data_IF_608283633800
#
_entry.id   IF_608283633800
#
_cell.length_a   1.000
_cell.length_b   1.000
_cell.length_c   1.000
_cell.angle_alpha   90.00
_cell.angle_beta   90.00
_cell.angle_gamma   90.00
#
_symmetry.space_group_name_H-M   'P 1'
#
loop_
_entity.id
_entity.type
_entity.pdbx_description
1 polymer ?
#
# COMPACT_ATOMS: atom_id res chain seq x y z
N UNK A 1 3.94 -9.34 -6.73
CA UNK A 1 4.19 -7.77 -6.73
C UNK A 1 5.32 -7.43 -5.53
N UNK A 2 5.83 -5.89 -6.01
CA UNK A 2 7.11 -5.45 -5.06
C UNK A 2 6.13 -4.48 -3.93
N UNK A 3 6.40 -4.59 -3.37
CA UNK A 3 5.64 -3.69 -2.59
C UNK A 3 6.50 -3.19 -0.96
N UNK A 4 6.13 -1.67 -0.79
CA UNK A 4 6.81 -1.03 0.32
C UNK A 4 5.57 -0.56 1.26
N UNK A 5 5.80 -1.49 2.80
CA UNK A 5 4.90 -1.54 3.83
C UNK A 5 4.72 0.02 4.40
N UNK A 6 4.14 0.82 4.74
CA UNK A 6 4.47 1.61 5.76
C UNK A 6 4.49 1.17 7.16
N UNK A 7 4.79 1.73 8.33
CA UNK A 7 4.89 1.39 9.85
C UNK A 7 3.42 1.50 9.82
N UNK A 8 2.81 1.94 9.70
CA UNK A 8 1.03 1.66 10.46
C UNK A 8 1.04 0.23 9.69
N UNK A 9 1.27 -0.47 8.85
CA UNK A 9 0.51 -2.31 8.41
C UNK A 9 0.99 -2.90 9.34
N UNK A 10 -0.52 -3.16 10.18
CA UNK A 10 -0.53 -4.33 10.91
C UNK A 10 0.78 -5.41 10.38
N UNK A 11 0.99 -5.89 11.51
CA UNK A 11 2.29 -7.27 11.43
C UNK A 11 1.67 -8.23 10.61
N UNK A 12 0.44 -8.48 11.25
CA UNK A 12 -0.73 -10.05 10.76
C UNK A 12 -0.60 -9.60 9.29
N UNK A 13 -1.22 -8.00 8.80
CA UNK A 13 -1.30 -8.41 7.47
C UNK A 13 0.41 -8.13 6.41
N UNK A 14 0.90 -7.67 6.96
CA UNK A 14 2.29 -7.92 6.47
C UNK A 14 2.84 -9.50 6.25
N UNK A 15 2.60 -10.30 7.30
CA UNK A 15 2.70 -11.40 6.86
C UNK A 15 1.59 -12.23 6.12
N UNK A 16 0.12 -11.90 6.17
CA UNK A 16 -0.49 -12.14 5.22
C UNK A 16 -0.26 -12.24 4.11
N UNK A 17 0.81 -10.88 3.02
CA UNK A 17 0.93 -10.80 2.01
C UNK A 17 2.40 -11.32 1.64
N UNK A 18 3.59 -11.75 2.53
CA UNK A 18 4.76 -12.11 2.55
C UNK A 18 3.91 -13.58 2.41
N UNK A 19 2.85 -13.90 2.63
CA UNK A 19 2.54 -15.54 2.44
C UNK A 19 1.96 -15.51 1.42
N UNK A 20 1.50 -14.93 0.52
CA UNK A 20 0.66 -14.78 -0.65
C UNK A 20 2.02 -15.34 -1.87
N UNK A 21 3.17 -14.49 -1.70
CA UNK A 21 4.21 -14.80 -2.04
C UNK A 21 4.90 -13.43 -2.68
N UNK A 22 4.66 -12.60 -2.36
CA UNK A 22 4.89 -11.77 -3.00
C UNK A 22 6.05 -10.53 -2.18
N UNK A 23 7.03 -9.77 -3.01
CA UNK A 23 8.24 -9.25 -2.56
C UNK A 23 8.01 -7.92 -1.81
N UNK A 24 7.65 -8.80 0.24
CA UNK A 24 7.67 -7.48 0.81
C UNK A 24 8.95 -6.48 1.94
N UNK A 25 8.95 -5.15 1.21
CA UNK A 25 9.99 -4.31 2.32
C UNK A 25 9.41 -4.07 3.36
N UNK A 26 9.57 -3.55 4.36
CA UNK A 26 9.38 -2.56 5.22
C UNK A 26 10.04 -1.13 5.55
N UNK A 27 9.29 -0.02 5.65
CA UNK A 27 10.33 1.07 5.83
C UNK A 27 10.97 0.90 7.26
N UNK A 28 10.35 0.21 8.08
CA UNK A 28 11.70 -0.43 9.27
C UNK A 28 12.87 -0.88 8.83
N UNK A 29 12.88 -1.42 7.78
CA UNK A 29 13.90 -2.61 7.15
C UNK A 29 14.89 -1.29 6.90
N UNK A 30 14.67 -0.47 5.93
CA UNK A 30 15.33 0.76 5.70
C UNK A 30 15.99 1.68 6.18
N UNK A 31 15.75 1.38 7.48
CA UNK A 31 15.90 2.38 8.60
C UNK A 31 15.09 3.77 8.77
N UNK A 32 14.03 3.77 7.57
CA UNK A 32 12.84 4.76 7.34
C UNK A 32 11.56 4.81 8.62
N UNK A 33 11.61 4.29 9.77
CA UNK A 33 10.92 4.19 10.81
C UNK A 33 10.08 5.87 10.76
N UNK A 34 11.04 6.80 11.25
CA UNK A 34 11.16 7.97 11.56
C UNK A 34 10.66 9.31 10.18
N UNK A 35 10.50 8.71 9.06
CA UNK A 35 10.81 9.34 7.78
C UNK A 35 9.45 9.97 7.31
N UNK A 36 9.43 10.94 6.87
CA UNK A 36 8.04 11.53 6.49
C UNK A 36 7.20 11.38 5.67
N UNK A 37 6.12 11.17 5.25
CA UNK A 37 4.81 10.63 4.24
C UNK A 37 5.42 10.89 2.77
N UNK A 38 5.74 12.08 2.60
CA UNK A 38 6.81 12.60 1.43
C UNK A 38 7.88 11.54 1.05
N UNK A 39 8.94 11.42 2.13
CA UNK A 39 10.26 10.51 2.12
C UNK A 39 9.74 9.36 1.75
N UNK A 40 8.45 8.78 2.41
CA UNK A 40 8.19 7.30 2.22
C UNK A 40 8.22 7.12 0.83
N UNK A 41 6.96 7.93 0.29
CA UNK A 41 6.97 7.89 -0.87
C UNK A 41 7.47 8.05 -2.43
N UNK A 42 8.69 8.71 -1.92
CA UNK A 42 9.85 9.20 -3.06
C UNK A 42 10.59 7.84 -2.90
N UNK A 43 10.63 7.05 -1.42
CA UNK A 43 11.83 5.50 -1.58
C UNK A 43 10.71 4.73 -2.26
N UNK A 44 9.19 4.44 -2.01
CA UNK A 44 8.63 3.76 -3.05
C UNK A 44 8.94 4.02 -4.51
N UNK A 45 8.63 5.11 -4.98
CA UNK A 45 9.27 5.54 -6.24
C UNK A 45 10.72 4.83 -6.79
N UNK A 46 11.63 5.15 -6.08
CA UNK A 46 13.27 4.84 -6.18
C UNK A 46 13.38 3.66 -5.78
N UNK A 47 12.47 2.57 -5.10
CA UNK A 47 12.72 1.62 -5.35
C UNK A 47 11.74 0.28 -6.40
N UNK A 48 10.93 1.22 -6.99
CA UNK A 48 9.87 0.40 -8.31
C UNK A 48 9.19 -0.21 -7.54
N UNK A 49 8.54 0.36 -6.32
CA UNK A 49 7.49 -0.49 -5.03
C UNK A 49 6.39 0.29 -4.90
N UNK A 50 5.08 -0.12 -5.03
CA UNK A 50 3.94 -0.12 -4.50
C UNK A 50 3.82 -0.11 -3.09
N UNK A 51 2.93 1.24 -2.69
CA UNK A 51 3.63 2.10 -1.37
C UNK A 51 1.95 1.10 -0.34
N UNK A 52 2.01 0.68 0.21
CA UNK A 52 0.74 -0.22 1.20
C UNK A 52 0.85 0.57 2.70
N UNK A 53 -0.17 1.33 3.04
CA UNK A 53 -0.28 2.41 4.42
C UNK A 53 -1.81 2.01 4.90
N UNK A 54 -2.03 2.53 5.61
CA UNK A 54 -3.51 2.65 6.66
C UNK A 54 -3.40 3.78 6.69
N UNK A 55 -2.98 5.60 6.32
CA UNK A 55 -3.04 6.57 6.47
C UNK A 55 -3.65 7.47 5.02
N UNK A 56 -5.03 7.43 5.10
CA UNK A 56 -5.39 8.08 4.12
C UNK A 56 -4.96 9.66 3.80
N UNK A 57 -4.10 9.98 4.78
CA UNK A 57 -3.15 11.54 4.48
C UNK A 57 -2.39 11.46 2.68
N UNK A 58 -1.80 9.97 2.46
CA UNK A 58 -0.96 10.06 1.64
C UNK A 58 -1.76 10.20 -0.07
N UNK A 59 -3.31 10.06 0.14
CA UNK A 59 -3.81 10.27 -0.95
C UNK A 59 -3.65 12.24 -1.56
N UNK A 60 -3.60 12.86 -0.30
CA UNK A 60 -3.08 14.68 -0.81
C UNK A 60 -1.68 14.26 -1.70
N UNK A 61 -0.89 13.61 -1.07
CA UNK A 61 0.50 13.57 -1.31
C UNK A 61 0.59 13.20 -3.14
N UNK A 62 -0.21 12.07 -3.02
CA UNK A 62 -0.64 11.74 -4.73
C UNK A 62 -1.07 12.84 -5.79
N UNK A 63 -2.36 13.40 -5.06
CA UNK A 63 -3.13 14.05 -5.84
C UNK A 63 -2.74 15.58 -6.39
N UNK A 64 -2.65 15.90 -4.80
CA UNK A 64 -2.27 17.46 -5.03
C UNK A 64 -0.57 18.07 -4.97
N UNK A 65 0.10 17.30 -4.17
CA UNK A 65 2.05 17.71 -4.17
C UNK A 65 2.12 16.62 -5.49
N UNK A 66 1.61 15.87 -6.25
CA UNK A 66 1.81 15.53 -7.56
C UNK A 66 2.91 13.83 -7.53
N UNK A 67 2.98 13.50 -6.17
CA UNK A 67 4.24 12.32 -6.10
C UNK A 67 3.55 11.10 -6.88
N UNK A 68 4.04 10.91 -7.58
CA UNK A 68 3.35 9.38 -8.57
C UNK A 68 3.93 8.22 -8.43
N UNK A 69 3.82 7.94 -6.92
CA UNK A 69 3.61 6.43 -6.09
C UNK A 69 2.67 5.81 -6.52
N UNK A 70 2.61 4.74 -6.89
CA UNK A 70 0.86 3.97 -6.62
C UNK A 70 0.80 3.72 -5.01
N UNK A 71 -0.37 3.73 -4.56
CA UNK A 71 -0.35 3.51 -3.01
C UNK A 71 -1.98 2.74 -2.77
N UNK A 72 -1.64 1.75 -1.90
CA UNK A 72 -2.97 0.71 -1.70
C UNK A 72 -2.79 0.92 -0.11
N UNK A 73 -4.25 2.01 -0.02
CA UNK A 73 -4.55 2.66 0.81
C UNK A 73 -5.42 1.27 1.94
N UNK A 74 -5.14 0.57 3.40
CA UNK A 74 -6.15 -0.03 3.39
C UNK A 74 -6.92 0.62 4.95
N UNK A 75 -8.06 0.49 4.63
CA UNK A 75 -9.14 0.81 5.39
C UNK A 75 -9.69 -0.54 6.33
N UNK A 76 -8.55 -0.88 7.52
CA UNK A 76 -8.83 -2.19 8.13
C UNK A 76 -8.31 -1.52 9.78
N UNK A 77 -9.36 -2.14 10.49
CA UNK A 77 -9.23 -2.55 11.90
C UNK A 77 -9.40 -3.89 12.20
N UNK A 78 -9.02 -3.71 13.39
CA UNK A 78 -8.94 -5.19 13.79
C UNK A 78 -10.47 -5.92 13.46
N UNK A 79 -11.36 -5.26 13.58
CA UNK A 79 -12.36 -5.78 13.75
C UNK A 79 -13.07 -6.20 12.23
N UNK A 80 -12.66 -5.98 11.00
CA UNK A 80 -12.51 -6.55 9.56
C UNK A 80 -11.28 -6.80 9.05
N UNK A 81 -10.01 -7.37 9.75
CA UNK A 81 -9.55 -7.45 8.92
C UNK A 81 -9.01 -8.58 8.15
N UNK A 82 -9.82 -9.81 8.51
CA UNK A 82 -10.39 -11.26 7.04
C UNK A 82 -10.60 -10.56 6.27
N UNK A 83 -11.82 -9.76 6.00
CA UNK A 83 -12.42 -9.14 4.71
C UNK A 83 -11.95 -8.35 4.27
N UNK A 84 -11.41 -7.28 4.60
CA UNK A 84 -9.93 -6.73 4.11
C UNK A 84 -8.88 -7.17 3.55
N UNK A 85 -8.38 -8.06 4.12
CA UNK A 85 -7.11 -8.48 3.30
C UNK A 85 -7.75 -9.59 2.24
N UNK A 86 -9.37 -10.10 2.66
CA UNK A 86 -9.62 -10.83 1.13
C UNK A 86 -9.94 -9.81 0.10
N UNK A 87 -10.17 -8.89 0.39
CA UNK A 87 -10.24 -7.63 -0.80
C UNK A 87 -8.73 -7.37 -1.13
N UNK A 88 -7.79 -7.41 -0.48
CA UNK A 88 -6.29 -7.15 -0.88
C UNK A 88 -6.05 -7.65 -1.77
N UNK A 89 -6.10 -9.36 -1.55
CA UNK A 89 -5.50 -10.47 -1.92
C UNK A 89 -6.43 -10.45 -3.45
N UNK A 90 -7.86 -10.12 -3.46
CA UNK A 90 -8.17 -9.46 -4.64
C UNK A 90 -7.87 -8.76 -5.97
N UNK A 91 -7.70 -7.52 -5.29
CA UNK A 91 -6.90 -6.62 -5.97
C UNK A 91 -5.85 -7.47 -6.75
N UNK A 92 -4.69 -7.67 -5.47
CA UNK A 92 -3.36 -8.29 -6.02
C UNK A 92 -3.57 -9.18 -7.29
N UNK A 93 -4.53 -9.97 -7.21
CA UNK A 93 -5.05 -11.03 -8.49
C UNK A 93 -5.90 -10.37 -9.60
N UNK A 94 -6.27 -9.27 -9.05
CA UNK A 94 -7.33 -8.50 -10.60
C UNK A 94 -6.56 -7.24 -11.52
N UNK A 95 -5.54 -6.63 -10.63
CA UNK A 95 -4.61 -5.88 -11.26
C UNK A 95 -3.18 -6.44 -11.71
N UNK A 96 -2.10 -5.99 -12.93
CA UNK A 96 -1.08 -6.11 -12.57
C UNK A 96 -0.41 -4.95 -12.27
N UNK A 97 0.99 -5.50 -12.10
CA UNK A 97 1.33 -4.37 -11.07
C UNK A 97 2.02 -2.97 -11.71
N UNK A 98 1.78 -2.67 -13.27
CA UNK A 98 1.76 -2.02 -13.72
C UNK A 98 1.07 -0.96 -13.32
N UNK A 99 -0.83 -1.74 -13.55
CA UNK A 99 -2.11 -1.09 -13.05
C UNK A 99 -2.03 -0.37 -11.74
N UNK A 100 -1.17 -0.82 -10.42
CA UNK A 100 -1.27 -0.69 -9.19
C UNK A 100 -0.12 0.64 -8.78
N UNK A 101 0.83 0.69 -10.25
CA UNK A 101 1.75 1.57 -9.95
C UNK A 101 1.14 2.67 -10.19
N UNK A 102 0.30 2.72 -10.90
CA UNK A 102 -0.31 4.13 -11.49
C UNK A 102 -1.68 4.46 -11.11
N UNK A 103 -2.15 3.91 -9.86
CA UNK A 103 -3.03 4.04 -9.37
C UNK A 103 -2.98 4.65 -7.76
N UNK A 104 -3.92 5.26 -7.11
CA UNK A 104 -4.24 5.14 -5.76
C UNK A 104 -5.89 4.25 -5.63
N UNK A 105 -5.57 3.19 -4.17
CA UNK A 105 -6.76 2.67 -4.24
C UNK A 105 -6.93 2.71 -2.86
N UNK A 106 -8.13 2.68 -2.69
CA UNK A 106 -9.25 2.66 -1.24
C UNK A 106 -9.44 0.93 -1.35
N UNK A 107 -8.83 0.40 -0.14
CA UNK A 107 -9.42 -1.54 0.11
C UNK A 107 -9.96 -1.39 1.56
N UNK A 108 -11.62 -1.59 1.37
CA UNK A 108 -12.13 -1.64 2.44
C UNK A 108 -12.71 -3.36 2.27
N UNK A 109 -13.32 -3.83 3.42
CA UNK A 109 -14.06 -5.23 3.41
C UNK A 109 -15.35 -4.91 2.50
N UNK A 110 -14.93 -6.09 1.45
CA UNK A 110 -15.96 -6.47 0.26
C UNK A 110 -15.93 -5.64 -0.84
N UNK A 111 -14.97 -4.47 -0.98
CA UNK A 111 -14.72 -3.50 -2.31
C UNK A 111 -13.89 -2.68 -1.89
N UNK A 112 -13.65 -2.06 -3.55
CA UNK A 112 -11.93 -1.51 -3.16
C UNK A 112 -12.52 -0.36 -4.36
N UNK A 113 -11.80 0.88 -4.22
CA UNK A 113 -11.94 1.80 -5.15
C UNK A 113 -10.68 2.31 -5.97
N UNK A 114 -10.56 2.11 -7.11
CA UNK A 114 -9.16 2.23 -8.19
C UNK A 114 -9.67 3.83 -8.78
N UNK A 115 -8.55 4.48 -8.18
CA UNK A 115 -8.37 6.24 -8.99
C UNK A 115 -7.45 6.32 -9.45
N UNK A 116 -7.52 6.42 -11.20
CA UNK A 116 -5.92 6.92 -11.66
C UNK A 116 -5.06 7.96 -11.73
N UNK A 117 -3.39 7.42 -11.38
CA UNK A 117 -3.10 8.89 -11.27
C UNK A 117 -2.58 9.46 -12.18
#
# INVERSE_FOLDING_TARGET
MRLLLDQDVYEITARFIIGLGHDVVRVAELGMAQASDEENLKKALELNRIFVTRDRDYGNLVFVKNIKSGVLYLRILPSNLYSVHAEFERILNLYDEQELKSAFIVIEAGKHRYRRI
#
